data_IF_391822983560
#
_entry.id   IF_391822983560
#
_cell.length_a   1.000
_cell.length_b   1.000
_cell.length_c   1.000
_cell.angle_alpha   90.00
_cell.angle_beta   90.00
_cell.angle_gamma   90.00
#
_symmetry.space_group_name_H-M   'P 1'
#
loop_
_entity.id
_entity.type
_entity.pdbx_description
1 polymer ?
#
# COMPACT_ATOMS: atom_id res chain seq x y z
N UNK A 1 -8.38 20.29 -11.75
CA UNK A 1 -8.52 21.35 -10.99
C UNK A 1 -8.91 22.63 -11.33
N UNK A 2 -9.60 23.55 -10.48
CA UNK A 2 -10.45 24.87 -10.53
C UNK A 2 -10.92 25.71 -9.91
N UNK A 3 -9.92 26.91 -10.05
CA UNK A 3 -9.96 27.78 -8.66
C UNK A 3 -9.90 27.23 -7.35
N UNK A 4 -9.02 26.72 -7.05
CA UNK A 4 -7.94 25.84 -5.81
C UNK A 4 -8.88 24.76 -5.34
N UNK A 5 -9.87 24.23 -6.30
CA UNK A 5 -10.60 23.22 -5.91
C UNK A 5 -10.51 22.28 -7.07
N UNK A 6 -10.57 21.01 -6.20
CA UNK A 6 -10.33 19.42 -6.88
C UNK A 6 -12.18 18.96 -6.49
N UNK A 7 -12.72 19.07 -8.07
CA UNK A 7 -14.03 18.57 -8.33
C UNK A 7 -14.34 17.26 -8.95
N UNK A 8 -15.00 16.28 -8.42
CA UNK A 8 -15.56 14.91 -9.23
C UNK A 8 -16.94 14.99 -9.28
N UNK A 9 -17.40 14.74 -10.22
CA UNK A 9 -18.80 14.50 -10.97
C UNK A 9 -19.15 15.67 -10.00
N UNK A 10 -19.06 17.01 -10.34
CA UNK A 10 -19.77 18.26 -9.83
C UNK A 10 -19.20 18.45 -8.22
N UNK A 11 -18.93 17.76 -7.64
CA UNK A 11 -18.64 17.83 -6.38
C UNK A 11 -17.08 18.36 -6.19
N UNK A 12 -17.20 19.07 -5.20
CA UNK A 12 -15.99 19.53 -4.64
C UNK A 12 -15.41 18.38 -3.45
N UNK A 13 -14.54 18.26 -3.82
CA UNK A 13 -13.80 17.24 -2.64
C UNK A 13 -12.36 17.79 -2.28
N UNK A 14 -11.61 18.48 -2.48
CA UNK A 14 -10.80 19.60 -1.70
C UNK A 14 -10.85 21.01 -2.34
N UNK A 15 -10.55 21.39 -1.19
CA UNK A 15 -10.41 22.99 -1.20
C UNK A 15 -8.96 23.65 -0.85
N UNK A 16 -8.45 24.73 -1.56
CA UNK A 16 -7.50 25.13 -1.24
C UNK A 16 -5.82 24.05 -1.92
N UNK A 17 -6.57 23.43 -3.11
CA UNK A 17 -5.45 23.12 -3.47
C UNK A 17 -4.43 23.52 -4.62
N UNK A 18 -3.20 23.34 -4.15
CA UNK A 18 -1.88 24.06 -4.58
C UNK A 18 -1.78 23.90 -6.21
N UNK A 19 -1.50 25.05 -6.26
CA UNK A 19 -1.23 25.66 -7.52
C UNK A 19 0.02 24.65 -8.71
N UNK A 20 0.71 23.47 -7.94
CA UNK A 20 1.75 23.24 -8.18
C UNK A 20 1.25 21.62 -8.50
N UNK A 21 -0.37 21.57 -7.71
CA UNK A 21 -0.85 20.20 -8.47
C UNK A 21 -1.86 20.42 -9.81
N UNK A 22 -1.33 19.12 -10.55
CA UNK A 22 -2.08 19.32 -11.75
C UNK A 22 -2.92 18.47 -12.18
N UNK A 23 -3.96 18.72 -12.90
CA UNK A 23 -4.77 17.48 -13.45
C UNK A 23 -4.21 17.29 -14.73
N UNK A 24 -3.68 15.95 -14.90
CA UNK A 24 -3.39 15.54 -16.80
C UNK A 24 -4.76 14.64 -16.98
N UNK A 25 -5.09 14.65 -17.89
CA UNK A 25 -6.22 13.98 -19.16
C UNK A 25 -7.07 13.18 -18.02
N UNK A 26 -8.35 13.36 -17.83
CA UNK A 26 -9.40 12.37 -17.82
C UNK A 26 -8.64 10.96 -18.16
N UNK A 27 -9.25 9.87 -18.31
CA UNK A 27 -9.10 8.70 -18.49
C UNK A 27 -10.69 8.57 -19.46
N UNK A 28 -10.33 8.76 -20.70
CA UNK A 28 -11.19 8.81 -22.06
C UNK A 28 -12.11 7.79 -22.54
N UNK A 29 -11.56 6.69 -21.64
CA UNK A 29 -11.21 5.30 -22.14
C UNK A 29 -12.49 4.30 -21.73
N UNK A 30 -12.63 4.98 -20.52
CA UNK A 30 -13.42 4.11 -19.47
C UNK A 30 -14.88 4.30 -18.95
N UNK A 31 -15.40 3.38 -18.25
CA UNK A 31 -16.45 4.28 -17.94
C UNK A 31 -16.99 5.26 -16.30
N UNK A 32 -15.35 5.57 -15.64
CA UNK A 32 -15.21 6.08 -14.80
C UNK A 32 -14.96 7.60 -14.69
N UNK A 33 -15.23 8.68 -14.35
CA UNK A 33 -14.91 9.95 -13.90
C UNK A 33 -13.90 9.60 -12.54
N UNK A 34 -12.93 9.95 -13.64
CA UNK A 34 -11.68 9.88 -12.67
C UNK A 34 -10.40 10.55 -13.47
N UNK A 35 -9.65 11.21 -12.39
CA UNK A 35 -8.52 12.64 -12.80
C UNK A 35 -7.22 11.84 -12.07
N UNK A 36 -6.25 11.49 -12.98
CA UNK A 36 -4.96 11.70 -12.42
C UNK A 36 -4.20 13.08 -12.35
N UNK A 37 -3.65 12.91 -11.22
CA UNK A 37 -2.72 14.14 -10.69
C UNK A 37 -1.13 14.00 -10.81
N UNK A 38 -0.84 14.97 -11.21
CA UNK A 38 0.69 15.28 -11.75
C UNK A 38 0.99 16.24 -10.46
N UNK A 39 2.00 16.49 -10.31
CA UNK A 39 2.83 17.67 -9.26
C UNK A 39 3.98 17.66 -10.15
N UNK A 40 4.22 19.06 -9.81
CA UNK A 40 5.39 19.85 -10.20
C UNK A 40 6.46 20.50 -9.27
N UNK A 41 7.64 20.63 -9.19
CA UNK A 41 8.58 21.57 -8.04
C UNK A 41 9.32 22.12 -8.64
N UNK A 42 10.02 23.21 -8.25
CA UNK A 42 11.39 23.81 -8.63
C UNK A 42 12.24 23.33 -8.58
N UNK A 43 12.48 22.37 -7.86
CA UNK A 43 13.55 21.45 -7.37
C UNK A 43 13.97 19.82 -7.41
N UNK A 44 14.91 19.33 -8.10
CA UNK A 44 14.82 17.92 -7.98
C UNK A 44 15.24 17.11 -6.92
N UNK A 45 14.27 16.50 -6.20
CA UNK A 45 14.84 15.90 -4.93
C UNK A 45 14.24 14.65 -5.10
N UNK A 46 14.69 13.44 -4.01
CA UNK A 46 14.99 12.47 -3.63
C UNK A 46 13.32 12.20 -3.27
N UNK A 47 12.66 13.36 -2.01
CA UNK A 47 11.63 13.50 -1.43
C UNK A 47 10.32 14.81 -1.84
N UNK A 48 9.36 14.81 -2.23
CA UNK A 48 8.69 15.80 -2.32
C UNK A 48 7.42 15.59 -1.55
N UNK A 49 6.77 16.81 -0.40
CA UNK A 49 6.09 17.09 0.46
C UNK A 49 4.55 17.88 -0.19
N UNK A 50 3.73 17.69 -0.92
CA UNK A 50 2.90 18.72 -1.95
C UNK A 50 1.50 18.72 -0.89
N UNK A 51 1.00 19.71 -0.63
CA UNK A 51 -0.36 20.23 -0.19
C UNK A 51 -1.49 19.42 -1.46
N UNK A 52 -2.17 19.15 -1.49
CA UNK A 52 -3.19 18.81 -2.22
C UNK A 52 -4.93 19.24 -1.41
N UNK A 53 -4.79 19.99 -0.62
CA UNK A 53 -5.78 21.09 -0.02
C UNK A 53 -6.48 20.64 1.34
N UNK A 54 -7.25 21.17 1.41
CA UNK A 54 -8.40 20.51 2.95
C UNK A 54 -8.89 19.42 2.89
N UNK A 55 -9.33 18.74 3.48
CA UNK A 55 -10.28 17.43 3.97
C UNK A 55 -10.61 17.71 4.97
N UNK A 56 -12.40 18.10 5.43
CA UNK A 56 -12.87 18.79 6.70
C UNK A 56 -14.13 18.20 6.19
N UNK A 57 -15.20 17.88 7.87
CA UNK A 57 -16.47 17.38 7.49
C UNK A 57 -16.83 15.83 6.64
N UNK A 58 -16.35 15.40 6.05
CA UNK A 58 -15.91 14.18 5.30
C UNK A 58 -15.60 12.67 5.97
N UNK A 59 -16.31 11.71 5.95
CA UNK A 59 -15.94 10.04 6.67
C UNK A 59 -14.85 9.57 5.64
N UNK A 60 -14.19 9.20 6.38
CA UNK A 60 -12.77 8.36 5.60
C UNK A 60 -12.52 7.06 6.12
N UNK A 61 -12.16 6.37 5.12
CA UNK A 61 -11.36 5.18 6.14
C UNK A 61 -10.04 4.96 4.84
N UNK A 62 -9.09 4.84 5.67
CA UNK A 62 -7.58 4.99 5.21
C UNK A 62 -6.78 3.58 5.53
N UNK A 63 -6.16 2.93 4.12
CA UNK A 63 -5.44 2.11 4.65
C UNK A 63 -4.02 2.28 4.72
N UNK A 64 -3.37 2.54 5.51
CA UNK A 64 -1.96 2.96 6.11
C UNK A 64 -1.32 2.10 6.23
N UNK A 65 0.66 1.56 6.51
CA UNK A 65 1.51 1.07 6.49
C UNK A 65 1.92 1.93 7.77
N UNK A 66 1.64 0.99 8.93
CA UNK A 66 1.64 1.47 10.48
C UNK A 66 3.03 0.50 10.80
N UNK A 67 3.67 -0.49 9.73
CA UNK A 67 4.85 -0.88 10.06
C UNK A 67 5.34 -1.39 8.86
N UNK A 68 6.73 -1.51 8.64
CA UNK A 68 7.51 -1.76 7.32
C UNK A 68 7.03 -3.01 6.83
N UNK A 69 6.10 -4.10 7.10
CA UNK A 69 5.63 -5.29 6.56
C UNK A 69 3.56 -5.16 6.84
N UNK A 70 3.60 -4.05 7.72
CA UNK A 70 2.33 -4.19 7.74
C UNK A 70 1.03 -3.04 7.95
N UNK A 71 0.33 -3.41 6.96
CA UNK A 71 -0.61 -2.29 7.01
C UNK A 71 -2.26 -2.37 7.86
N UNK A 72 -2.69 -1.29 8.27
CA UNK A 72 -4.01 -1.19 9.20
C UNK A 72 -5.06 0.10 8.72
N UNK A 73 -6.23 -0.34 9.33
CA UNK A 73 -6.95 0.69 9.03
C UNK A 73 -7.54 1.90 9.69
N UNK A 74 -7.80 2.84 9.45
CA UNK A 74 -8.76 4.10 10.16
C UNK A 74 -9.60 4.57 9.79
N UNK A 75 -10.83 4.92 10.06
CA UNK A 75 -11.65 5.91 10.11
C UNK A 75 -11.40 7.18 10.65
N UNK A 76 -12.00 8.41 9.88
CA UNK A 76 -12.10 9.22 10.94
C UNK A 76 -12.99 10.44 10.00
N UNK A 77 -12.42 11.85 10.26
CA UNK A 77 -13.47 12.96 9.72
C UNK A 77 -13.19 14.00 8.94
N UNK A 78 -11.66 14.08 9.13
CA UNK A 78 -10.63 15.40 9.05
C UNK A 78 -9.40 14.89 8.18
N UNK A 79 -8.85 15.45 7.49
CA UNK A 79 -7.53 15.70 6.85
C UNK A 79 -6.55 15.32 7.95
N UNK A 80 -6.24 16.16 8.77
CA UNK A 80 -5.20 15.92 9.80
C UNK A 80 -5.18 14.92 10.59
N UNK A 81 -6.60 13.96 10.49
CA UNK A 81 -6.42 12.49 10.85
C UNK A 81 -6.09 11.48 10.17
N UNK A 82 -5.78 11.62 8.62
CA UNK A 82 -5.02 10.80 8.07
C UNK A 82 -3.41 10.14 8.22
N UNK A 83 -3.54 9.07 8.39
CA UNK A 83 -2.25 8.42 9.25
C UNK A 83 -0.94 8.87 8.43
N UNK A 84 0.43 8.76 8.51
CA UNK A 84 1.46 8.59 7.83
C UNK A 84 1.34 7.60 7.08
N UNK A 85 1.99 7.17 6.00
CA UNK A 85 1.77 6.39 5.35
C UNK A 85 0.79 5.55 4.36
N UNK A 86 -0.36 6.80 4.08
CA UNK A 86 -1.94 6.45 3.87
C UNK A 86 -1.59 6.12 2.04
N UNK A 87 -1.79 4.66 1.57
CA UNK A 87 -1.63 4.05 0.49
C UNK A 87 -3.30 4.01 -0.34
N UNK A 88 -4.32 4.01 0.59
CA UNK A 88 -5.29 3.65 -0.32
C UNK A 88 -6.44 4.80 0.53
N UNK A 89 -6.96 5.96 0.30
CA UNK A 89 -8.16 6.72 1.10
C UNK A 89 -9.43 6.32 0.32
N UNK A 90 -9.90 6.26 0.83
CA UNK A 90 -11.67 6.20 0.55
C UNK A 90 -12.83 7.31 1.14
N UNK A 91 -13.26 8.42 0.79
CA UNK A 91 -13.96 9.40 1.52
C UNK A 91 -15.35 9.48 1.05
N UNK A 92 -16.62 8.96 1.99
CA UNK A 92 -17.60 9.37 1.93
C UNK A 92 -18.05 10.85 1.66
N UNK A 93 -18.83 11.04 1.31
CA UNK A 93 -19.55 12.38 1.06
C UNK A 93 -20.86 12.37 0.79
N UNK A 94 -21.55 13.24 1.38
CA UNK A 94 -23.29 13.20 1.54
C UNK A 94 -24.03 14.57 0.40
N UNK A 95 -24.31 14.38 0.11
CA UNK A 95 -24.72 15.44 -0.91
C UNK A 95 -26.18 16.53 -0.02
N UNK A 96 -26.79 17.80 -0.41
CA UNK A 96 -28.09 17.88 0.02
C UNK A 96 -27.84 18.52 1.39
N UNK A 97 -28.60 19.55 1.86
CA UNK A 97 -29.34 20.15 3.22
C UNK A 97 -29.98 18.61 3.52
N UNK A 98 -30.44 18.69 4.99
CA UNK A 98 -31.07 17.71 5.97
C UNK A 98 -32.39 17.18 5.19
N UNK A 99 -32.69 18.00 4.49
CA UNK A 99 -34.37 17.96 3.65
C UNK A 99 -34.40 17.04 2.40
N UNK A 100 -33.29 16.64 1.55
CA UNK A 100 -33.33 15.82 0.90
C UNK A 100 -32.71 14.60 0.98
N UNK A 101 -32.94 13.45 0.21
CA UNK A 101 -32.36 12.11 0.26
C UNK A 101 -31.52 12.25 -1.21
N UNK A 102 -30.58 12.74 -0.70
CA UNK A 102 -29.46 12.72 -1.54
C UNK A 102 -28.28 11.42 -1.67
N UNK A 103 -27.98 10.86 -2.41
CA UNK A 103 -27.02 10.22 -3.04
C UNK A 103 -25.80 10.19 -1.98
N UNK A 104 -25.24 9.22 -1.76
CA UNK A 104 -23.92 9.50 -0.55
C UNK A 104 -23.19 8.88 -2.02
N UNK A 105 -21.57 9.95 -2.08
CA UNK A 105 -20.84 9.72 -2.92
C UNK A 105 -19.47 9.27 -2.45
N UNK A 106 -18.98 8.35 -3.07
CA UNK A 106 -17.52 7.66 -2.61
C UNK A 106 -16.30 8.31 -3.69
N UNK A 107 -15.58 8.88 -2.87
CA UNK A 107 -14.56 9.11 -4.11
C UNK A 107 -13.12 8.44 -3.36
N UNK A 108 -12.25 7.94 -4.30
CA UNK A 108 -10.85 7.07 -3.86
C UNK A 108 -9.78 8.22 -4.37
N UNK A 109 -8.79 8.32 -3.36
CA UNK A 109 -7.64 8.60 -3.54
C UNK A 109 -6.89 7.44 -3.70
N UNK A 110 -5.98 7.05 -4.81
CA UNK A 110 -4.93 5.89 -4.78
C UNK A 110 -3.89 6.63 -5.25
N UNK A 111 -3.00 6.28 -4.27
CA UNK A 111 -1.32 7.07 -4.60
C UNK A 111 -0.53 5.60 -5.45
N UNK A 112 -0.40 6.51 -6.54
CA UNK A 112 0.60 5.22 -7.47
C UNK A 112 1.78 5.41 -7.34
N UNK A 113 2.84 4.70 -8.38
CA UNK A 113 4.19 4.27 -8.47
C UNK A 113 4.57 4.98 -9.67
N UNK A 114 4.87 6.35 -9.60
CA UNK A 114 5.80 6.55 -10.87
C UNK A 114 7.20 6.68 -11.12
N UNK A 115 7.88 6.15 -12.25
CA UNK A 115 9.43 5.89 -12.08
C UNK A 115 9.95 5.31 -10.79
N UNK A 116 10.51 5.51 -10.55
CA UNK A 116 11.41 5.12 -9.55
C UNK A 116 10.75 5.59 -8.00
N UNK A 117 9.67 6.55 -8.33
CA UNK A 117 8.97 7.40 -7.17
C UNK A 117 7.52 6.52 -6.66
N UNK A 118 7.35 6.13 -5.12
CA UNK A 118 6.32 5.81 -4.65
C UNK A 118 5.61 6.93 -3.94
N UNK A 119 4.20 7.02 -4.38
CA UNK A 119 3.30 8.35 -3.94
C UNK A 119 2.58 7.45 -1.91
N UNK A 120 2.08 8.27 -1.00
CA UNK A 120 1.55 8.00 -0.25
C UNK A 120 0.94 9.17 0.30
N UNK A 121 -0.25 9.12 0.91
CA UNK A 121 -0.80 10.11 1.49
C UNK A 121 -0.45 10.56 2.84
N UNK A 122 -0.75 11.79 3.82
CA UNK A 122 -0.69 11.92 4.84
C UNK A 122 -1.63 13.14 5.53
N UNK A 123 -2.12 13.64 6.56
CA UNK A 123 -2.50 14.56 6.86
C UNK A 123 -1.49 15.48 7.66
N UNK A 124 -1.87 16.52 7.51
CA UNK A 124 -1.00 17.77 8.20
C UNK A 124 -1.65 18.15 9.44
N UNK A 125 -1.07 17.73 10.42
CA UNK A 125 -1.56 17.79 11.93
C UNK A 125 -2.06 19.64 12.35
N UNK A 126 -1.53 20.69 10.98
CA UNK A 126 -1.92 22.08 11.93
C UNK A 126 -3.48 22.49 11.36
N UNK A 127 -3.58 22.33 9.73
CA UNK A 127 -4.30 22.76 8.57
C UNK A 127 -5.53 22.07 8.24
N UNK A 128 -5.61 20.60 8.83
CA UNK A 128 -6.54 19.83 8.39
C UNK A 128 -6.12 19.45 6.46
N UNK A 129 -4.93 20.00 5.97
CA UNK A 129 -4.89 19.32 4.91
C UNK A 129 -4.77 17.83 4.43
N UNK A 130 -4.44 17.52 3.41
CA UNK A 130 -4.17 16.00 2.82
C UNK A 130 -2.80 16.85 2.35
N UNK A 131 -1.96 15.73 2.12
CA UNK A 131 -0.53 16.19 1.78
C UNK A 131 -0.34 14.37 0.99
N UNK A 132 0.21 15.17 -0.52
CA UNK A 132 0.93 13.75 -0.81
C UNK A 132 2.28 13.77 -1.14
N UNK A 133 2.99 13.20 -0.36
CA UNK A 133 4.11 12.39 -0.06
C UNK A 133 4.76 11.49 -1.22
N UNK A 134 5.97 12.14 -2.00
CA UNK A 134 6.56 11.42 -3.36
C UNK A 134 7.94 11.06 -2.81
N UNK A 135 8.23 9.76 -3.10
CA UNK A 135 10.15 9.30 -2.92
C UNK A 135 10.49 8.22 -3.42
N UNK A 136 11.56 8.46 -3.58
CA UNK A 136 12.44 7.35 -4.69
C UNK A 136 13.03 6.05 -3.18
N UNK A 137 12.72 6.80 -1.92
CA UNK A 137 13.91 6.11 -0.69
C UNK A 137 15.43 5.56 -1.22
N UNK A 138 16.19 6.85 -2.55
CA UNK A 138 17.32 6.69 -2.57
C UNK A 138 17.55 8.37 -2.60
N UNK A 139 18.76 9.25 -2.09
CA UNK A 139 19.05 10.23 -2.32
C UNK A 139 19.81 10.74 -3.21
N UNK A 140 19.99 9.80 -4.31
CA UNK A 140 20.56 10.20 -5.20
C UNK A 140 19.52 9.63 -7.20
N UNK A 141 18.51 9.20 -6.47
CA UNK A 141 17.44 9.06 -7.73
C UNK A 141 16.41 10.57 -7.22
N UNK A 142 16.29 11.77 -8.01
CA UNK A 142 15.79 12.86 -7.87
C UNK A 142 15.06 12.67 -9.36
N UNK A 143 13.92 13.77 -8.78
CA UNK A 143 13.08 14.70 -10.10
C UNK A 143 12.13 15.40 -9.22
N UNK A 144 11.53 16.36 -10.31
CA UNK A 144 10.88 17.56 -10.23
C UNK A 144 9.65 17.49 -10.43
N UNK A 145 8.99 16.93 -11.29
CA UNK A 145 8.11 16.53 -12.08
C UNK A 145 7.46 15.30 -12.34
N UNK A 146 6.00 15.10 -11.97
CA UNK A 146 4.91 13.87 -11.41
C UNK A 146 3.79 13.75 -12.76
N UNK A 147 3.19 13.21 -13.13
CA UNK A 147 2.23 13.26 -14.51
C UNK A 147 1.15 12.77 -13.76
N UNK A 148 1.30 11.45 -13.32
CA UNK A 148 -0.14 11.03 -12.59
C UNK A 148 0.18 9.85 -11.30
N UNK A 149 0.90 11.03 -10.17
CA UNK A 149 1.16 10.25 -8.60
C UNK A 149 -0.27 9.87 -8.00
N UNK A 150 -1.04 10.82 -8.63
CA UNK A 150 -2.14 9.60 -7.83
C UNK A 150 -3.46 9.81 -7.98
N UNK A 151 -4.55 8.88 -8.59
CA UNK A 151 -5.59 8.35 -9.25
C UNK A 151 -6.72 8.83 -8.36
N UNK A 152 -7.55 9.72 -8.55
CA UNK A 152 -8.60 10.25 -7.88
C UNK A 152 -9.98 9.94 -9.04
N UNK A 153 -10.79 8.85 -8.31
CA UNK A 153 -12.53 8.71 -9.18
C UNK A 153 -13.84 8.83 -7.99
N UNK A 154 -14.78 9.10 -8.33
CA UNK A 154 -15.88 9.25 -7.44
C UNK A 154 -16.96 8.23 -8.07
N UNK A 155 -17.87 7.38 -7.27
CA UNK A 155 -18.67 6.96 -7.49
C UNK A 155 -19.64 6.89 -6.34
N UNK A 156 -21.13 5.75 -6.34
CA UNK A 156 -22.22 6.11 -5.65
C UNK A 156 -22.65 4.75 -4.76
N UNK A 157 -21.69 3.33 -5.80
CA UNK A 157 -21.33 2.07 -5.04
C UNK A 157 -19.92 1.96 -4.40
N UNK A 158 -19.01 2.22 -3.52
CA UNK A 158 -17.84 2.05 -3.08
C UNK A 158 -16.84 1.12 -3.94
N UNK A 159 -17.64 -0.33 -3.77
CA UNK A 159 -17.11 -1.50 -4.06
C UNK A 159 -17.06 -1.86 -5.90
N UNK A 160 -17.68 -0.94 -6.82
CA UNK A 160 -17.87 -0.53 -7.92
C UNK A 160 -16.74 0.44 -7.79
N UNK A 161 -16.94 1.50 -7.62
CA UNK A 161 -15.85 2.71 -7.46
C UNK A 161 -14.43 2.28 -7.05
N UNK A 162 -14.19 1.15 -6.66
CA UNK A 162 -12.82 0.79 -6.45
C UNK A 162 -12.27 -0.13 -7.37
N UNK A 163 -13.40 -1.26 -7.43
CA UNK A 163 -12.95 -2.04 -8.81
C UNK A 163 -12.87 -1.08 -10.20
N UNK A 164 -13.25 -0.42 -10.72
CA UNK A 164 -13.20 0.36 -11.73
C UNK A 164 -12.21 1.22 -11.23
N UNK A 165 -11.87 1.68 -10.19
CA UNK A 165 -10.50 3.33 -9.95
C UNK A 165 -8.98 1.85 -10.55
N UNK A 166 -9.00 0.86 -9.93
CA UNK A 166 -8.03 -0.28 -10.44
C UNK A 166 -8.21 -0.54 -11.79
N UNK A 167 -8.65 -0.76 -12.79
CA UNK A 167 -9.10 -1.13 -13.99
C UNK A 167 -8.73 0.29 -14.61
N UNK A 168 -9.01 0.96 -14.62
CA UNK A 168 -8.79 2.53 -14.83
C UNK A 168 -7.14 2.41 -15.16
N UNK A 169 -6.21 2.77 -13.82
CA UNK A 169 -4.95 2.68 -13.58
C UNK A 169 -4.05 1.50 -13.89
N UNK A 170 -5.02 0.47 -14.15
CA UNK A 170 -4.52 -0.76 -14.93
C UNK A 170 -4.23 -0.08 -16.64
N UNK A 171 -5.19 0.32 -16.86
CA UNK A 171 -4.92 0.52 -18.29
C UNK A 171 -4.41 1.76 -18.31
N UNK A 172 -3.90 2.34 -17.50
CA UNK A 172 -3.16 3.69 -17.92
C UNK A 172 -1.42 3.24 -17.64
N UNK A 173 -1.39 2.27 -16.39
CA UNK A 173 -0.07 2.45 -16.47
C UNK A 173 0.50 0.93 -16.95
N UNK A 174 -0.90 0.24 -17.39
CA UNK A 174 0.01 -1.59 -17.71
C UNK A 174 1.29 -2.22 -17.69
N UNK A 175 1.91 -1.51 -16.00
CA UNK A 175 2.33 -2.28 -15.16
C UNK A 175 2.34 -3.55 -14.25
N UNK A 176 0.62 -3.65 -14.13
CA UNK A 176 0.32 -4.71 -13.13
C UNK A 176 -0.67 -5.49 -13.93
N UNK A 177 -1.44 -6.51 -13.63
CA UNK A 177 -2.48 -7.40 -13.78
C UNK A 177 -3.36 -7.40 -12.43
N UNK A 178 -4.91 -6.93 -12.10
CA UNK A 178 -5.94 -7.19 -11.36
C UNK A 178 -5.82 -8.61 -11.19
N UNK A 179 -6.59 -9.15 -9.23
CA UNK A 179 -6.60 -10.38 -9.25
C UNK A 179 -6.91 -10.92 -9.92
N UNK A 180 -8.14 -10.68 -10.94
CA UNK A 180 -9.18 -12.22 -11.20
C UNK A 180 -8.32 -12.44 -12.45
N UNK A 181 -7.01 -11.81 -13.03
CA UNK A 181 -6.59 -11.81 -14.56
C UNK A 181 -5.44 -12.57 -14.09
N UNK A 182 -4.37 -12.75 -12.95
CA UNK A 182 -3.73 -13.56 -11.97
C UNK A 182 -4.20 -14.67 -12.37
N UNK A 183 -2.88 -16.31 -13.27
CA UNK A 183 -3.28 -17.43 -12.74
C UNK A 183 -2.92 -17.98 -11.18
N UNK A 184 -4.37 -18.36 -10.46
CA UNK A 184 -4.19 -18.92 -9.19
C UNK A 184 -3.24 -20.59 -10.08
N UNK A 185 -2.02 -20.56 -8.66
CA UNK A 185 -1.11 -21.39 -8.41
C UNK A 185 -2.12 -22.45 -8.00
N UNK A 186 -1.84 -24.32 -8.50
CA UNK A 186 -2.07 -25.03 -7.85
C UNK A 186 -2.44 -25.27 -5.95
N UNK A 187 -1.19 -25.16 -6.13
CA UNK A 187 -0.59 -25.10 -4.65
C UNK A 187 -1.83 -24.16 -3.23
N UNK A 188 -2.50 -23.41 -4.16
CA UNK A 188 -3.57 -22.65 -3.47
C UNK A 188 -4.87 -24.05 -2.80
N UNK A 189 -4.65 -24.98 -3.27
CA UNK A 189 -6.42 -25.63 -3.42
C UNK A 189 -5.68 -26.73 -2.44
N UNK A 190 -4.46 -26.67 -1.75
CA UNK A 190 -3.98 -27.42 -0.97
C UNK A 190 -3.98 -26.95 0.63
N UNK A 191 -4.15 -28.03 1.53
CA UNK A 191 -3.49 -27.44 3.07
C UNK A 191 -1.74 -27.38 2.76
N UNK A 192 -1.62 -26.40 3.32
CA UNK A 192 -0.24 -25.89 3.72
C UNK A 192 0.23 -25.94 5.24
N UNK A 193 1.81 -25.65 5.45
CA UNK A 193 1.79 -25.19 6.90
C UNK A 193 2.83 -24.11 7.40
N UNK A 194 2.75 -23.07 7.81
CA UNK A 194 3.81 -21.93 7.97
C UNK A 194 4.23 -22.33 9.48
N UNK A 195 5.88 -22.26 9.69
CA UNK A 195 6.45 -22.56 10.70
C UNK A 195 6.64 -21.36 11.71
N UNK A 196 6.06 -20.01 11.42
CA UNK A 196 6.14 -18.88 12.06
C UNK A 196 5.49 -19.20 13.50
N UNK A 197 4.08 -19.73 13.38
CA UNK A 197 3.05 -19.83 14.82
C UNK A 197 3.38 -20.91 15.16
N UNK A 198 4.36 -21.94 14.81
CA UNK A 198 5.05 -22.76 15.70
C UNK A 198 6.61 -23.09 16.64
N UNK A 199 7.55 -21.67 16.07
CA UNK A 199 8.45 -21.40 15.79
C UNK A 199 9.41 -20.29 16.21
N UNK A 200 8.54 -19.24 15.45
CA UNK A 200 8.67 -18.04 15.38
C UNK A 200 10.34 -18.19 14.71
N UNK A 201 11.09 -17.20 15.08
CA UNK A 201 12.76 -17.47 15.20
C UNK A 201 13.46 -18.62 15.11
N UNK A 202 12.69 -19.71 16.16
CA UNK A 202 13.69 -20.52 16.67
C UNK A 202 13.43 -21.95 15.57
N UNK A 203 12.82 -21.93 14.39
CA UNK A 203 12.43 -22.87 13.30
C UNK A 203 13.89 -23.56 13.29
N UNK A 204 13.83 -24.50 12.95
CA UNK A 204 15.29 -26.12 13.12
C UNK A 204 14.75 -26.78 11.98
N UNK A 205 15.91 -27.37 11.39
CA UNK A 205 15.80 -28.38 10.28
C UNK A 205 14.20 -29.71 11.12
N UNK A 206 14.95 -30.33 12.19
CA UNK A 206 14.55 -31.66 12.84
C UNK A 206 13.00 -30.85 13.73
N UNK A 207 12.92 -29.83 13.72
CA UNK A 207 11.62 -28.86 14.45
C UNK A 207 10.32 -28.94 13.20
N UNK A 208 11.07 -28.23 12.18
CA UNK A 208 10.19 -28.70 10.70
C UNK A 208 9.65 -30.38 10.48
N UNK A 209 11.01 -30.80 10.33
CA UNK A 209 10.30 -32.77 10.17
C UNK A 209 9.38 -33.12 11.50
N UNK A 210 9.86 -32.64 12.87
CA UNK A 210 8.52 -33.07 13.85
C UNK A 210 7.31 -32.44 13.28
N UNK A 211 7.11 -31.52 13.15
CA UNK A 211 5.99 -30.77 12.89
C UNK A 211 5.42 -31.56 11.43
N UNK A 212 6.18 -32.09 10.78
CA UNK A 212 5.45 -32.81 9.50
C UNK A 212 5.04 -34.17 9.66
N UNK A 213 6.07 -34.86 10.12
CA UNK A 213 5.74 -36.00 11.10
C UNK A 213 4.06 -36.23 11.72
N UNK A 214 4.00 -35.04 12.50
CA UNK A 214 3.02 -34.74 13.87
C UNK A 214 1.66 -34.74 12.92
N UNK A 215 1.67 -33.67 11.90
CA UNK A 215 0.56 -33.53 10.54
C UNK A 215 0.17 -34.59 10.20
N UNK A 216 0.96 -35.46 9.79
CA UNK A 216 1.27 -36.47 8.60
C UNK A 216 0.25 -37.95 9.77
N UNK A 217 0.57 -37.85 10.93
CA UNK A 217 0.41 -38.53 12.24
C UNK A 217 -0.94 -38.22 12.54
N UNK A 218 -1.50 -36.75 12.19
CA UNK A 218 -2.87 -36.90 12.89
C UNK A 218 -3.83 -36.94 11.70
N UNK A 219 -2.97 -37.11 10.76
CA UNK A 219 -3.81 -37.36 9.10
C UNK A 219 -4.38 -36.47 8.37
N UNK A 220 -3.68 -35.38 9.03
CA UNK A 220 -3.69 -33.66 8.09
C UNK A 220 -2.39 -33.60 7.22
N UNK A 221 -1.63 -34.55 6.45
CA UNK A 221 -0.47 -34.29 5.73
C UNK A 221 -0.05 -33.05 4.61
N UNK A 222 0.45 -31.81 5.15
CA UNK A 222 0.49 -30.95 4.37
C UNK A 222 1.16 -30.97 2.87
N UNK A 223 1.08 -30.43 1.78
CA UNK A 223 0.96 -30.61 0.19
C UNK A 223 2.23 -29.48 0.11
N UNK A 224 2.38 -28.37 0.84
CA UNK A 224 3.63 -27.79 0.93
C UNK A 224 4.00 -26.90 2.25
N UNK A 225 4.61 -26.40 2.42
CA UNK A 225 5.70 -25.64 3.80
C UNK A 225 6.11 -24.26 3.44
N UNK A 226 5.84 -23.50 4.17
CA UNK A 226 6.71 -22.15 4.18
C UNK A 226 6.91 -22.05 5.32
N UNK A 227 8.51 -21.80 5.05
CA UNK A 227 9.80 -21.64 6.53
C UNK A 227 9.60 -20.38 6.38
N UNK A 228 9.20 -19.86 7.30
CA UNK A 228 8.40 -18.08 7.80
C UNK A 228 10.49 -18.24 8.35
N UNK A 229 9.92 -16.72 8.70
CA UNK A 229 11.98 -15.89 9.32
C UNK A 229 12.23 -16.77 10.39
N UNK A 230 13.59 -16.92 10.51
CA UNK A 230 14.48 -17.48 11.57
C UNK A 230 15.79 -18.61 10.49
N UNK A 231 14.89 -18.94 9.44
CA UNK A 231 16.18 -20.12 8.80
C UNK A 231 17.13 -19.48 7.94
N UNK A 232 17.54 -17.84 8.24
CA UNK A 232 18.46 -17.21 7.51
C UNK A 232 19.18 -16.15 7.94
N UNK A 233 20.10 -15.87 7.69
CA UNK A 233 21.60 -14.84 8.59
C UNK A 233 20.81 -14.05 8.97
N UNK A 234 20.96 -13.17 10.30
CA UNK A 234 20.77 -11.71 10.27
C UNK A 234 21.57 -11.38 11.35
N UNK A 235 21.91 -10.37 11.63
CA UNK A 235 22.63 -9.12 12.42
C UNK A 235 22.05 -8.14 12.62
N UNK A 236 22.11 -7.48 13.83
CA UNK A 236 22.28 -6.16 14.55
C UNK A 236 23.44 -4.88 13.78
N UNK A 237 23.22 -3.89 13.68
CA UNK A 237 24.25 -2.87 13.58
C UNK A 237 25.32 -2.53 14.56
N UNK A 238 24.63 -2.78 15.89
CA UNK A 238 25.09 -2.73 17.07
C UNK A 238 25.09 -4.30 18.25
N UNK A 239 25.77 -4.20 19.09
CA UNK A 239 25.57 -5.69 20.02
C UNK A 239 24.13 -4.68 21.19
N UNK A 240 23.22 -4.31 21.00
CA UNK A 240 22.13 -3.73 21.33
C UNK A 240 20.86 -4.63 21.14
N UNK A 241 20.20 -5.21 21.70
CA UNK A 241 19.07 -6.02 21.98
C UNK A 241 17.71 -5.24 21.43
N UNK A 242 17.85 -4.19 21.22
CA UNK A 242 17.29 -3.12 20.77
C UNK A 242 17.38 -2.71 19.02
N UNK A 243 18.54 -3.40 18.74
CA UNK A 243 19.21 -3.36 17.20
C UNK A 243 18.05 -3.70 16.12
N UNK A 244 17.56 -3.09 14.75
CA UNK A 244 16.73 -4.06 13.96
C UNK A 244 18.13 -4.48 13.51
N UNK A 245 17.61 -6.17 13.32
CA UNK A 245 18.11 -7.08 12.79
C UNK A 245 17.79 -6.62 11.06
N UNK A 246 19.35 -7.05 10.58
CA UNK A 246 19.39 -7.31 9.41
C UNK A 246 19.62 -8.25 8.41
N UNK A 247 19.30 -8.54 7.21
CA UNK A 247 19.88 -9.85 6.47
C UNK A 247 21.18 -9.83 6.14
N UNK A 248 22.08 -10.78 6.66
CA UNK A 248 23.45 -10.36 6.02
C UNK A 248 23.74 -11.42 5.28
N UNK A 249 22.80 -12.74 4.81
CA UNK A 249 22.91 -13.82 3.89
C UNK A 249 21.85 -14.63 3.90
N UNK A 250 21.31 -14.43 2.22
CA UNK A 250 20.27 -15.44 1.77
C UNK A 250 20.55 -17.25 1.86
N UNK A 251 21.95 -17.72 2.33
CA UNK A 251 22.14 -18.94 2.82
C UNK A 251 21.39 -19.06 3.58
N UNK A 252 21.20 -20.43 4.06
CA UNK A 252 20.77 -20.99 5.37
C UNK A 252 21.59 -21.21 6.83
N UNK A 253 21.44 -20.88 8.11
CA UNK A 253 22.02 -20.30 9.14
C UNK A 253 22.39 -22.08 9.07
N UNK A 254 22.93 -21.89 10.60
CA UNK A 254 23.38 -23.09 10.64
C UNK A 254 22.33 -23.99 11.98
N UNK A 255 21.40 -23.39 12.63
CA UNK A 255 20.15 -24.47 12.42
C UNK A 255 19.55 -25.30 11.12
N UNK A 256 19.92 -25.34 9.87
CA UNK A 256 19.95 -25.96 8.85
C UNK A 256 21.23 -26.52 8.22
N UNK A 257 21.88 -26.21 8.97
CA UNK A 257 22.89 -26.83 7.98
C UNK A 257 23.23 -28.70 8.52
N UNK A 258 23.73 -29.09 8.19
CA UNK A 258 24.31 -30.69 8.23
C UNK A 258 25.91 -30.89 9.32
N UNK A 259 25.55 -30.66 10.56
CA UNK A 259 26.75 -30.95 11.54
C UNK A 259 28.04 -31.33 11.04
N UNK A 260 28.16 -32.32 10.43
CA UNK A 260 28.68 -33.25 9.81
C UNK A 260 29.68 -32.42 8.17
N UNK A 261 28.63 -32.11 7.39
CA UNK A 261 29.41 -31.70 6.34
C UNK A 261 28.40 -30.48 6.11
N UNK A 262 29.10 -29.19 6.00
CA UNK A 262 28.22 -28.02 6.11
C UNK A 262 28.02 -27.47 4.67
N UNK A 263 29.03 -28.05 3.50
CA UNK A 263 28.86 -27.41 2.70
C UNK A 263 28.26 -28.24 1.53
N UNK A 264 27.35 -29.54 2.16
CA UNK A 264 26.25 -30.16 1.79
C UNK A 264 24.91 -29.45 1.63
N UNK A 265 24.65 -27.98 2.68
CA UNK A 265 23.53 -27.90 3.00
C UNK A 265 22.00 -29.12 3.25
N UNK A 266 20.96 -28.32 2.89
CA UNK A 266 19.89 -29.43 3.04
C UNK A 266 19.89 -30.32 2.16
#
# INVERSE_FOLDING_TARGET
VSDGKLMVKDRTILTGVSDNVTETSAATTGPVNGVFLGVETEKEESRHVVSLGKLTDVRFMACFRFKLWWMAQKMGENGNEIPLETQFLLVETKDGSHLDDSDIIYTIFLPLVEGSFRACLQGNAINNNVELCLESGDVDTKTSSFSHALFISAGTDPFATIHNAFVTVRNHLNTFRLRHEKKLPGIVDYFGWCTWDAFYQDVTQEGVDDGLRSLVGGGTPPKFVIIDDGWQSVAGDKEDASSLQRLTGIKENPKFQNKEDPELGI
#
